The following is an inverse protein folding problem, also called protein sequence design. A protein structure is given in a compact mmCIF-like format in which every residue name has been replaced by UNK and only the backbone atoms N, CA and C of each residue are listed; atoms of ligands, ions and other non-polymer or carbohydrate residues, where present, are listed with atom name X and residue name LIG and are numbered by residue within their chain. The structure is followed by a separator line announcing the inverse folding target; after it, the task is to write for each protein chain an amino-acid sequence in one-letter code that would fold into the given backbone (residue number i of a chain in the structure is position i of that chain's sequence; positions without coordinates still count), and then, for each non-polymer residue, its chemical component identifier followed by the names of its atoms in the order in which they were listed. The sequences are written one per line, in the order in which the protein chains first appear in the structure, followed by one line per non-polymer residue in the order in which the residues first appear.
data_IF_357634385714
#
_entry.id   IF_357634385714
#
_cell.length_a   1.000
_cell.length_b   1.000
_cell.length_c   1.000
_cell.angle_alpha   90.00
_cell.angle_beta   90.00
_cell.angle_gamma   90.00
#
_symmetry.space_group_name_H-M   'P 1'
#
loop_
_entity.id
_entity.type
_entity.pdbx_description
1 polymer ?
#
# COMPACT_ATOMS: atom_id res chain seq x y z
N UNK A 1 20.56 8.40 -7.97
CA UNK A 1 19.70 8.79 -7.29
C UNK A 1 18.43 7.82 -6.57
N UNK A 2 18.88 7.80 -5.14
CA UNK A 2 18.39 6.76 -4.50
C UNK A 2 16.50 7.58 -3.80
N UNK A 3 16.06 6.78 -4.27
CA UNK A 3 14.43 7.79 -3.99
C UNK A 3 13.69 5.99 -3.70
N UNK A 4 13.53 6.20 -2.16
CA UNK A 4 12.35 5.20 -1.41
C UNK A 4 10.89 5.19 -2.68
N UNK A 5 10.27 4.27 -2.92
CA UNK A 5 9.02 4.02 -2.79
C UNK A 5 7.96 3.75 -1.90
N UNK A 6 6.92 4.37 -1.70
CA UNK A 6 5.84 3.87 -0.90
C UNK A 6 4.81 3.59 -1.65
N UNK A 7 4.15 1.97 -1.54
CA UNK A 7 2.96 1.70 -2.09
C UNK A 7 1.94 1.55 -0.72
N UNK A 8 0.86 2.30 -0.66
CA UNK A 8 0.09 2.44 0.81
C UNK A 8 -1.69 1.91 -0.09
N UNK A 9 -1.92 0.52 0.71
CA UNK A 9 -3.43 0.07 0.37
C UNK A 9 -4.29 0.80 1.06
N UNK A 10 -5.33 1.29 0.68
CA UNK A 10 -6.51 1.96 0.88
C UNK A 10 -8.39 1.37 0.39
N UNK A 11 -9.12 0.52 1.47
CA UNK A 11 -10.33 0.32 1.21
C UNK A 11 -11.66 1.38 0.90
N UNK A 12 -11.01 2.46 2.30
CA UNK A 12 -12.79 3.95 2.06
C UNK A 12 -12.16 4.84 0.93
N UNK A 13 -12.44 5.00 -0.21
CA UNK A 13 -12.44 5.80 -1.22
C UNK A 13 -11.85 7.08 -0.40
N UNK A 14 -12.42 7.64 0.91
CA UNK A 14 -12.50 8.99 1.29
C UNK A 14 -11.27 8.95 1.95
N UNK A 15 -11.18 8.27 2.95
CA UNK A 15 -9.48 8.35 3.72
C UNK A 15 -8.69 7.98 2.15
N UNK A 16 -8.73 7.34 1.30
CA UNK A 16 -7.84 7.06 -0.01
C UNK A 16 -7.57 8.77 -0.33
N UNK A 17 -8.69 9.33 -0.82
CA UNK A 17 -8.45 10.43 -1.53
C UNK A 17 -8.52 11.70 -0.55
N UNK A 18 -8.41 11.93 0.80
CA UNK A 18 -7.79 12.45 1.76
C UNK A 18 -6.18 12.05 1.88
N UNK A 19 -5.35 11.01 1.43
CA UNK A 19 -4.33 10.76 1.47
C UNK A 19 -3.37 11.33 0.24
N UNK A 20 -4.23 11.46 -0.99
CA UNK A 20 -3.86 11.54 -1.91
C UNK A 20 -3.53 13.21 -2.02
N UNK A 21 -4.47 14.06 -1.18
CA UNK A 21 -4.23 15.48 -1.19
C UNK A 21 -3.03 15.83 -0.15
N UNK A 22 -3.01 14.64 0.56
CA UNK A 22 -2.09 14.85 1.44
C UNK A 22 -0.68 14.76 1.25
N UNK A 23 -0.70 13.43 0.64
CA UNK A 23 0.76 13.35 -0.55
C UNK A 23 1.02 14.69 -1.31
N UNK A 24 0.21 14.87 -2.11
CA UNK A 24 0.46 16.27 -2.94
C UNK A 24 0.49 17.12 -1.78
N UNK A 25 0.47 17.83 -1.15
CA UNK A 25 0.45 18.57 -0.72
C UNK A 25 1.47 19.05 0.02
N UNK A 26 2.29 17.89 0.47
CA UNK A 26 3.58 16.83 1.04
C UNK A 26 4.41 17.01 -0.02
N UNK A 27 4.36 17.30 -1.62
CA UNK A 27 4.94 17.44 -2.47
C UNK A 27 5.91 15.84 -2.62
N UNK A 28 5.05 14.48 -1.88
CA UNK A 28 5.99 13.11 -2.54
C UNK A 28 4.77 12.40 -3.50
N UNK A 29 4.65 12.89 -4.53
CA UNK A 29 3.56 12.32 -5.29
C UNK A 29 4.18 11.07 -6.43
N UNK A 30 5.72 11.98 -6.53
CA UNK A 30 6.33 10.90 -7.23
C UNK A 30 6.71 9.70 -6.79
N UNK A 31 6.43 9.62 -5.39
CA UNK A 31 7.54 8.15 -4.63
C UNK A 31 6.27 7.55 -3.84
N UNK A 32 5.01 7.53 -3.61
CA UNK A 32 4.10 7.55 -3.19
C UNK A 32 3.17 6.91 -3.86
N UNK A 33 2.50 6.12 -3.98
CA UNK A 33 1.37 5.23 -4.98
C UNK A 33 0.36 4.59 -4.06
N UNK A 34 -0.98 5.13 -4.15
CA UNK A 34 -2.10 4.45 -3.66
C UNK A 34 -3.11 3.59 -4.54
N UNK A 35 -3.28 2.29 -4.18
CA UNK A 35 -4.02 1.41 -4.65
C UNK A 35 -5.03 1.08 -3.74
N UNK A 36 -6.19 1.30 -4.63
CA UNK A 36 -7.65 1.18 -3.48
C UNK A 36 -8.48 -0.22 -3.95
N UNK A 37 -8.70 -0.72 -2.80
CA UNK A 37 -8.94 -2.07 -2.88
C UNK A 37 -8.86 -3.08 -1.07
N UNK A 38 -9.51 -4.14 -1.33
CA UNK A 38 -9.11 -5.14 -0.20
C UNK A 38 -7.76 -5.43 -0.15
N UNK A 39 -7.58 -5.16 1.14
CA UNK A 39 -5.81 -5.71 1.16
C UNK A 39 -5.59 -6.53 0.82
N UNK A 40 -6.27 -7.39 0.92
CA UNK A 40 -5.90 -9.10 0.72
C UNK A 40 -5.61 -8.85 -1.25
N UNK A 41 -6.98 -9.00 -1.52
CA UNK A 41 -7.10 -9.01 -2.90
C UNK A 41 -6.07 -7.91 -3.69
N UNK A 42 -5.38 -6.79 -3.20
CA UNK A 42 -4.38 -6.34 -3.81
C UNK A 42 -3.31 -6.87 -3.42
N UNK A 43 -2.88 -7.34 -2.88
CA UNK A 43 -1.22 -8.17 -2.44
C UNK A 43 -1.25 -9.66 -3.36
N UNK A 44 -2.43 -9.64 -3.67
CA UNK A 44 -2.70 -11.07 -4.21
C UNK A 44 -2.25 -10.95 -5.85
N UNK A 45 -2.23 -10.03 -6.18
CA UNK A 45 -2.14 -9.27 -7.48
C UNK A 45 -1.10 -8.36 -7.77
N UNK A 46 -0.82 -7.72 -6.49
CA UNK A 46 1.16 -7.84 -7.00
C UNK A 46 1.89 -9.07 -6.58
N UNK A 47 1.33 -9.89 -5.69
CA UNK A 47 2.07 -11.10 -5.87
C UNK A 47 2.38 -11.62 -6.95
N UNK A 48 1.24 -11.59 -8.15
CA UNK A 48 1.24 -12.70 -9.45
C UNK A 48 1.99 -11.80 -10.33
N UNK A 49 1.79 -10.94 -10.21
CA UNK A 49 2.52 -9.90 -10.85
C UNK A 49 4.03 -9.67 -11.06
N UNK A 50 4.69 -10.27 -10.19
CA UNK A 50 5.69 -10.16 -9.55
C UNK A 50 6.19 -8.69 -9.34
N UNK A 51 5.74 -8.35 -8.78
CA UNK A 51 5.62 -6.65 -8.11
C UNK A 51 7.01 -7.11 -7.45
N UNK A 52 7.98 -6.06 -7.29
CA UNK A 52 9.28 -5.84 -6.78
C UNK A 52 9.43 -5.88 -5.25
N UNK A 53 10.01 -6.71 -4.83
CA UNK A 53 9.76 -7.20 -3.35
C UNK A 53 10.02 -5.59 -2.38
N UNK A 54 9.70 -5.49 -1.10
CA UNK A 54 9.66 -4.44 -0.34
C UNK A 54 10.40 -4.37 0.75
N UNK A 55 11.52 -3.46 1.15
CA UNK A 55 11.98 -3.65 2.49
C UNK A 55 11.79 -3.13 3.31
N UNK A 56 10.25 -3.06 3.51
CA UNK A 56 9.90 -2.64 4.95
C UNK A 56 8.45 -3.17 4.41
N UNK A 57 7.36 -3.76 5.23
CA UNK A 57 6.16 -3.57 5.17
C UNK A 57 5.64 -3.10 6.71
N UNK A 58 4.86 -2.79 6.57
CA UNK A 58 3.70 -1.85 7.89
C UNK A 58 2.00 -2.12 7.83
N UNK A 59 2.09 -3.12 8.65
CA UNK A 59 0.39 -3.75 8.75
C UNK A 59 0.06 -2.86 9.63
N UNK A 60 -1.24 -2.08 9.57
CA UNK A 60 -2.07 -1.60 9.97
C UNK A 60 -3.81 -1.54 9.59
N UNK A 61 -4.05 -2.32 8.85
CA UNK A 61 -5.68 -2.91 8.68
C UNK A 61 -6.83 -3.16 10.03
N UNK A 62 -7.49 -4.05 9.14
CA UNK A 62 -8.41 -4.86 10.00
C UNK A 62 -7.55 -6.30 10.72
N UNK A 63 -8.20 -6.42 12.09
CA UNK A 63 -6.88 -7.33 13.10
C UNK A 63 -7.26 -8.64 12.50
N UNK A 64 -8.77 -8.99 11.89
CA UNK A 64 -9.10 -10.29 11.44
C UNK A 64 -8.25 -11.59 10.69
N UNK A 65 -7.63 -10.11 9.40
CA UNK A 65 -6.76 -10.48 8.28
C UNK A 65 -5.17 -10.33 8.62
N UNK A 66 -5.11 -10.41 9.58
CA UNK A 66 -3.25 -9.91 10.17
C UNK A 66 -2.73 -11.08 9.87
N UNK A 67 -2.88 -12.22 10.30
CA UNK A 67 -2.34 -13.53 9.75
C UNK A 67 -1.95 -13.39 8.12
N UNK A 68 -3.24 -13.50 7.31
CA UNK A 68 -3.18 -13.31 5.69
C UNK A 68 -2.14 -12.25 5.18
N UNK A 69 -2.11 -11.05 5.86
CA UNK A 69 -1.66 -9.62 5.75
C UNK A 69 0.25 -10.20 5.87
N UNK A 70 0.56 -10.76 6.79
CA UNK A 70 1.78 -11.39 7.75
C UNK A 70 2.26 -12.21 6.40
N UNK A 71 1.93 -13.01 6.07
CA UNK A 71 2.08 -14.45 5.28
C UNK A 71 2.84 -14.07 3.95
N UNK A 72 1.32 -12.98 3.24
CA UNK A 72 1.95 -12.32 2.27
C UNK A 72 3.05 -11.27 1.62
N UNK A 73 3.36 -11.28 2.88
CA UNK A 73 4.28 -9.69 2.98
C UNK A 73 6.32 -10.84 3.15
N UNK A 74 5.72 -11.84 3.49
CA UNK A 74 7.48 -13.10 3.33
C UNK A 74 7.72 -13.60 2.24
#
# INVERSE_FOLDING_TARGET
MYGGKVVALKIDPRHASAAERNVANAGFTDVVELRLGPALETLEKMIAEEDEGYDMVFIYANKQNNLGYFEAAL
#
